data_IF_577142506216
#
_entry.id   IF_577142506216
#
_cell.length_a   1.000
_cell.length_b   1.000
_cell.length_c   1.000
_cell.angle_alpha   90.00
_cell.angle_beta   90.00
_cell.angle_gamma   90.00
#
_symmetry.space_group_name_H-M   'P 1'
#
loop_
_entity.id
_entity.type
_entity.pdbx_description
1 polymer ?
#
# COMPACT_ATOMS: atom_id res chain seq x y z
N UNK A 1 -22.57 6.79 8.66
CA UNK A 1 -21.08 7.68 9.76
C UNK A 1 -21.10 8.72 9.83
N UNK A 2 -21.23 9.92 8.69
CA UNK A 2 -21.52 11.15 9.09
C UNK A 2 -22.56 11.62 9.86
N UNK A 3 -24.26 10.93 9.38
CA UNK A 3 -25.32 11.70 10.43
C UNK A 3 -25.18 10.97 11.69
N UNK A 4 -23.98 10.12 11.78
CA UNK A 4 -24.11 9.40 13.63
C UNK A 4 -22.96 10.25 13.94
N UNK A 5 -21.92 10.89 13.44
CA UNK A 5 -20.87 11.78 13.74
C UNK A 5 -19.75 10.26 14.20
N UNK A 6 -19.93 8.80 13.76
CA UNK A 6 -18.86 7.79 13.48
C UNK A 6 -17.83 8.46 13.38
N UNK A 7 -16.68 8.07 13.97
CA UNK A 7 -15.08 7.92 12.63
C UNK A 7 -15.04 6.67 12.26
N UNK A 8 -14.62 6.63 10.78
CA UNK A 8 -14.75 6.03 10.25
C UNK A 8 -13.09 5.62 9.86
N UNK A 9 -11.95 4.63 9.76
CA UNK A 9 -10.62 4.99 9.43
C UNK A 9 -10.57 3.78 8.33
N UNK A 10 -10.34 3.80 6.91
CA UNK A 10 -10.39 2.52 6.10
C UNK A 10 -9.47 1.80 6.08
N UNK A 11 -9.40 0.65 5.62
CA UNK A 11 -7.64 0.25 5.11
C UNK A 11 -6.46 0.32 6.18
N UNK A 12 -6.98 0.42 7.53
CA UNK A 12 -5.78 0.94 8.41
C UNK A 12 -4.72 -0.38 8.74
N UNK A 13 -4.39 -0.65 7.48
CA UNK A 13 -3.02 -2.50 7.23
C UNK A 13 -1.72 -2.17 6.68
N UNK A 14 -1.15 -2.58 6.58
CA UNK A 14 -0.02 -2.88 5.98
C UNK A 14 -0.07 -1.89 4.32
N UNK A 15 -1.35 -3.32 3.74
CA UNK A 15 -1.88 -2.42 2.03
C UNK A 15 -2.67 -1.41 2.84
N UNK A 16 -3.03 -0.15 1.72
CA UNK A 16 -3.63 1.23 2.10
C UNK A 16 -2.72 1.84 3.73
N UNK A 17 -2.82 1.52 4.42
CA UNK A 17 -2.67 2.78 5.35
C UNK A 17 -1.49 2.70 5.77
N UNK A 18 -0.57 2.08 5.86
CA UNK A 18 1.21 2.31 5.64
C UNK A 18 1.42 2.75 4.79
N UNK A 19 1.16 2.87 3.07
CA UNK A 19 1.41 3.94 2.16
C UNK A 19 0.79 5.00 2.31
N UNK A 20 -0.61 5.19 2.49
CA UNK A 20 -1.40 6.14 2.58
C UNK A 20 -0.65 7.31 3.74
N UNK A 21 0.04 6.31 4.74
CA UNK A 21 0.75 7.53 5.81
C UNK A 21 1.72 8.39 5.35
N UNK A 22 2.75 7.26 5.02
CA UNK A 22 3.88 7.68 4.35
C UNK A 22 3.66 8.86 3.31
N UNK A 23 2.68 8.32 2.02
CA UNK A 23 2.54 9.56 1.18
C UNK A 23 1.98 10.98 1.60
N UNK A 24 0.88 11.04 2.90
CA UNK A 24 0.87 12.05 3.44
C UNK A 24 1.80 12.97 4.43
N UNK A 25 3.22 12.06 4.85
CA UNK A 25 3.88 12.65 5.40
C UNK A 25 5.01 13.27 4.27
N UNK A 26 4.61 12.54 3.66
CA UNK A 26 5.94 13.25 2.35
C UNK A 26 5.11 14.47 1.68
N UNK A 27 3.69 14.76 1.62
CA UNK A 27 3.30 15.51 1.14
C UNK A 27 3.64 16.74 1.87
N UNK A 28 3.36 16.76 3.29
CA UNK A 28 4.66 17.81 4.32
C UNK A 28 3.54 18.61 4.35
N UNK A 29 4.30 20.25 4.13
CA UNK A 29 2.90 21.52 3.56
C UNK A 29 2.63 21.67 2.61
N UNK A 30 2.89 20.89 1.22
CA UNK A 30 2.06 20.83 -0.19
C UNK A 30 0.37 20.77 -0.04
N UNK A 31 0.00 21.74 -0.52
CA UNK A 31 -1.63 21.30 -0.78
C UNK A 31 -1.98 20.77 -1.64
N UNK A 32 -1.69 20.27 -2.78
CA UNK A 32 -1.39 19.69 -3.89
C UNK A 32 -0.53 18.84 -4.42
N UNK A 33 -0.47 18.12 -5.29
CA UNK A 33 0.66 17.45 -5.73
C UNK A 33 -0.03 17.02 -6.99
N UNK A 34 1.09 16.72 -8.15
CA UNK A 34 0.95 16.39 -8.99
C UNK A 34 1.09 14.62 -9.77
N UNK A 35 1.69 13.97 -8.73
CA UNK A 35 1.13 12.21 -8.33
C UNK A 35 1.76 11.84 -7.02
N UNK A 36 1.29 10.71 -6.64
CA UNK A 36 1.86 9.59 -5.95
C UNK A 36 2.08 8.61 -6.44
N UNK A 37 3.77 8.06 -6.15
CA UNK A 37 3.73 6.67 -6.10
C UNK A 37 3.63 5.90 -5.59
N UNK A 38 3.53 4.67 -5.05
CA UNK A 38 4.03 4.05 -3.82
C UNK A 38 4.51 2.42 -4.06
N UNK A 39 5.71 2.34 -4.01
CA UNK A 39 6.15 1.15 -4.28
C UNK A 39 6.40 0.21 -3.24
N UNK A 40 5.78 -0.81 -3.35
CA UNK A 40 5.99 -2.14 -2.15
C UNK A 40 7.25 -3.21 -2.72
N UNK A 41 8.55 -3.05 -1.90
CA UNK A 41 9.46 -3.71 -1.74
C UNK A 41 9.50 -5.14 -0.83
N UNK A 42 9.24 -5.76 -1.39
CA UNK A 42 9.05 -7.23 -0.52
C UNK A 42 10.02 -8.09 -1.04
N UNK A 43 10.64 -8.79 0.31
CA UNK A 43 12.16 -9.93 -0.13
C UNK A 43 11.26 -11.19 -0.33
N UNK A 44 10.16 -11.47 -0.11
CA UNK A 44 9.23 -12.59 -0.10
C UNK A 44 7.93 -11.84 -0.21
N UNK A 45 6.72 -13.11 -0.64
CA UNK A 45 5.36 -12.83 -0.15
C UNK A 45 4.63 -14.24 0.01
N UNK A 46 4.95 -14.59 1.14
CA UNK A 46 4.04 -16.15 1.63
C UNK A 46 2.77 -15.45 2.20
N UNK A 47 2.07 -15.54 1.54
CA UNK A 47 0.37 -15.28 2.00
C UNK A 47 -0.27 -16.37 3.32
N UNK A 48 -0.83 -15.57 4.14
CA UNK A 48 -1.80 -16.04 5.03
C UNK A 48 -2.60 -16.64 4.32
N UNK A 49 -3.50 -17.90 5.10
CA UNK A 49 -5.15 -18.23 4.17
C UNK A 49 -5.73 -16.83 4.04
N UNK A 50 -6.04 -15.79 4.92
CA UNK A 50 -6.57 -15.01 4.65
C UNK A 50 -6.78 -13.88 3.64
N UNK A 51 -5.11 -13.98 3.58
CA UNK A 51 -4.36 -13.02 1.64
C UNK A 51 -5.15 -13.49 0.60
N UNK A 52 -5.29 -14.76 0.69
CA UNK A 52 -5.41 -15.77 -0.87
C UNK A 52 -6.96 -15.62 -1.09
N UNK A 53 -7.49 -15.63 0.32
CA UNK A 53 -9.07 -15.54 -0.22
C UNK A 53 -9.13 -14.24 -0.46
N UNK A 54 -8.50 -13.24 0.31
CA UNK A 54 -9.54 -11.70 -0.01
C UNK A 54 -8.85 -11.27 -1.77
N UNK A 55 -7.55 -12.04 -1.72
CA UNK A 55 -7.32 -12.06 -3.16
C UNK A 55 -7.92 -12.31 -4.50
N UNK A 56 -8.30 -13.86 -3.79
CA UNK A 56 -9.32 -14.39 -4.79
C UNK A 56 -10.33 -13.48 -4.91
N UNK A 57 -11.35 -12.92 -4.43
CA UNK A 57 -12.43 -12.07 -3.92
C UNK A 57 -12.03 -11.10 -4.90
N UNK A 58 -10.52 -10.04 -5.08
CA UNK A 58 -10.78 -9.28 -5.48
C UNK A 58 -10.20 -9.59 -7.23
N UNK A 59 -9.79 -10.73 -7.49
CA UNK A 59 -9.68 -11.02 -8.64
C UNK A 59 -10.73 -11.67 -9.61
N UNK A 60 -11.90 -12.05 -8.97
CA UNK A 60 -13.26 -12.66 -9.28
C UNK A 60 -13.75 -11.01 -9.25
N UNK A 61 -14.16 -10.33 -8.40
CA UNK A 61 -15.01 -9.00 -9.10
C UNK A 61 -14.24 -7.76 -10.26
N UNK A 62 -12.70 -8.35 -9.88
CA UNK A 62 -11.79 -6.95 -11.41
C UNK A 62 -12.47 -7.95 -12.57
N UNK A 63 -12.07 -9.23 -12.72
CA UNK A 63 -12.20 -10.24 -13.93
C UNK A 63 -10.88 -10.10 -14.36
N UNK A 64 -10.71 -9.78 -16.01
CA UNK A 64 -9.74 -9.31 -16.32
C UNK A 64 -9.21 -8.17 -16.86
N UNK A 65 -9.86 -7.42 -15.68
CA UNK A 65 -9.62 -5.62 -16.16
C UNK A 65 -8.87 -5.37 -14.78
N UNK A 66 -7.46 -4.81 -14.71
CA UNK A 66 -7.12 -3.61 -13.66
C UNK A 66 -7.63 -2.10 -13.44
N UNK A 67 -7.32 -1.56 -12.73
CA UNK A 67 -8.22 -0.67 -12.20
C UNK A 67 -6.47 0.61 -11.83
N UNK A 68 -6.53 1.46 -12.52
CA UNK A 68 -5.67 2.97 -12.33
C UNK A 68 -6.12 4.15 -11.99
N UNK A 69 -5.71 4.88 -11.21
CA UNK A 69 -6.01 6.45 -10.76
C UNK A 69 -5.32 7.44 -11.29
N UNK A 70 -5.75 8.59 -12.48
CA UNK A 70 -5.09 8.98 -13.38
C UNK A 70 -6.50 10.08 -13.96
N UNK A 71 -5.70 11.22 -14.18
CA UNK A 71 -6.58 12.77 -14.55
C UNK A 71 -8.00 12.66 -13.00
N UNK A 72 -7.12 12.15 -12.48
CA UNK A 72 -8.43 12.63 -11.02
C UNK A 72 -9.81 11.37 -11.03
N UNK A 73 -9.49 10.45 -11.52
CA UNK A 73 -10.88 9.44 -12.38
C UNK A 73 -9.90 8.31 -12.12
N UNK A 74 -11.09 7.19 -11.61
CA UNK A 74 -10.65 5.82 -12.37
C UNK A 74 -11.30 5.39 -13.48
N UNK A 75 -10.18 4.33 -14.06
CA UNK A 75 -9.85 3.59 -15.24
C UNK A 75 -9.92 2.16 -15.05
N UNK A 76 -10.82 1.40 -16.12
CA UNK A 76 -10.25 0.16 -15.99
C UNK A 76 -9.43 -0.05 -17.32
N UNK A 77 -8.49 -0.95 -17.11
CA UNK A 77 -7.37 -1.31 -17.98
C UNK A 77 -7.44 -2.50 -18.72
N UNK A 78 -7.31 -3.16 -19.97
CA UNK A 78 -7.19 -4.65 -19.98
C UNK A 78 -5.90 -5.49 -20.22
N UNK A 79 -4.95 -4.30 -20.80
CA UNK A 79 -3.74 -4.68 -21.39
C UNK A 79 -2.66 -5.27 -19.89
N UNK A 80 -1.46 -5.82 -20.03
CA UNK A 80 -0.88 -6.33 -19.25
C UNK A 80 -0.15 -5.04 -18.55
N UNK A 81 0.24 -5.28 -17.01
CA UNK A 81 0.56 -4.24 -15.94
C UNK A 81 2.21 -3.77 -16.53
N UNK A 82 2.43 -2.83 -17.14
CA UNK A 82 4.12 -2.52 -17.10
C UNK A 82 4.84 -3.26 -15.80
N UNK A 83 6.25 -3.64 -16.33
CA UNK A 83 6.88 -3.70 -15.37
C UNK A 83 8.35 -2.59 -15.78
N UNK A 84 9.08 -2.70 -14.54
CA UNK A 84 10.21 -1.52 -14.61
C UNK A 84 10.57 -1.56 -13.37
N UNK A 85 12.03 -0.98 -13.36
CA UNK A 85 12.87 -0.77 -12.76
C UNK A 85 12.57 0.47 -11.59
N UNK A 86 12.07 -0.64 -9.98
CA UNK A 86 12.28 0.74 -9.20
C UNK A 86 13.21 1.20 -8.19
N UNK A 87 13.65 1.87 -8.38
CA UNK A 87 15.42 2.68 -7.36
C UNK A 87 14.99 2.70 -5.41
N UNK A 88 14.80 1.42 -4.94
CA UNK A 88 14.24 1.39 -3.75
C UNK A 88 15.68 2.30 -3.00
N UNK A 89 15.39 2.80 -2.13
CA UNK A 89 16.67 2.73 -0.85
C UNK A 89 17.43 1.86 -0.43
N UNK A 90 18.35 1.95 -0.27
CA UNK A 90 18.89 0.88 1.06
C UNK A 90 18.61 0.37 1.96
N UNK A 91 18.40 -0.81 2.04
CA UNK A 91 19.22 -1.75 2.13
C UNK A 91 18.81 -2.33 0.76
N UNK A 92 17.60 -2.34 0.00
CA UNK A 92 16.54 -3.05 -1.18
C UNK A 92 17.10 -2.81 -2.29
N UNK A 93 17.77 -1.67 -2.40
CA UNK A 93 18.43 -1.03 -3.80
C UNK A 93 16.87 -1.49 -5.11
N UNK A 94 17.42 -1.68 -6.51
CA UNK A 94 16.74 -1.16 -7.43
C UNK A 94 16.41 -2.79 -7.66
N UNK A 95 15.34 -2.65 -7.48
CA UNK A 95 13.89 -4.15 -8.37
C UNK A 95 13.08 -3.63 -9.63
N UNK A 96 13.07 -4.82 -9.69
CA UNK A 96 12.21 -5.55 -10.89
C UNK A 96 10.62 -5.13 -10.14
N UNK A 97 9.59 -4.54 -10.58
CA UNK A 97 8.36 -3.89 -9.83
C UNK A 97 7.49 -4.29 -11.28
N UNK A 98 6.21 -4.96 -10.68
CA UNK A 98 5.17 -4.41 -11.26
C UNK A 98 4.17 -3.43 -11.27
N UNK A 99 4.68 -2.76 -11.93
CA UNK A 99 3.42 -0.87 -12.01
C UNK A 99 2.05 -1.22 -11.70
N UNK A 100 1.41 -0.61 -11.43
CA UNK A 100 -0.58 -0.37 -11.80
C UNK A 100 -0.77 -2.19 -11.00
N UNK A 101 0.19 -2.10 -9.43
CA UNK A 101 -0.28 -3.33 -8.87
C UNK A 101 -1.51 -2.56 -7.79
N UNK A 102 -2.59 -2.67 -8.39
CA UNK A 102 -3.56 -1.58 -7.62
C UNK A 102 -3.79 -2.39 -6.06
N UNK A 103 -3.44 -1.93 -5.35
CA UNK A 103 -3.97 -1.94 -3.72
C UNK A 103 -4.85 -0.74 -3.07
N UNK A 104 -5.47 -0.81 -1.89
CA UNK A 104 -6.43 -0.20 -1.27
C UNK A 104 -5.68 1.72 -1.16
N UNK A 105 -4.42 1.47 -1.47
CA UNK A 105 -4.05 2.73 -1.27
C UNK A 105 -4.72 3.65 -2.37
N UNK A 106 -4.71 3.57 -3.50
CA UNK A 106 -5.27 4.06 -4.86
C UNK A 106 -6.76 4.50 -4.74
N UNK A 107 -7.17 4.00 -3.70
CA UNK A 107 -8.40 4.27 -2.87
C UNK A 107 -8.24 5.60 -1.94
N UNK A 108 -7.09 5.29 -1.09
CA UNK A 108 -7.62 5.86 -0.02
C UNK A 108 -6.78 7.24 0.04
N UNK A 109 -5.19 7.42 -0.98
CA UNK A 109 -4.52 8.85 -1.12
C UNK A 109 -5.33 9.43 -1.51
N UNK A 110 -6.43 9.31 -2.27
CA UNK A 110 -6.99 10.26 -3.20
C UNK A 110 -8.29 10.88 -2.77
N UNK A 111 -8.79 10.05 -1.84
CA UNK A 111 -9.54 10.22 -1.31
C UNK A 111 -9.75 11.61 0.10
N UNK A 112 -7.77 12.08 0.04
CA UNK A 112 -7.49 13.31 1.53
C UNK A 112 -6.69 14.02 1.06
N UNK A 113 -6.07 13.23 -0.14
CA UNK A 113 -4.89 14.20 -0.57
C UNK A 113 -5.17 14.63 -2.46
N UNK A 114 -5.18 16.26 -2.38
CA UNK A 114 -5.31 16.69 -3.72
C UNK A 114 -4.20 16.61 -4.57
N UNK A 115 -4.39 15.19 -5.25
CA UNK A 115 -3.32 14.39 -6.31
C UNK A 115 -4.34 13.85 -7.73
N UNK A 116 -4.37 14.25 -9.18
CA UNK A 116 -4.64 13.95 -9.65
C UNK A 116 -4.35 12.06 -10.26
N UNK A 117 -2.99 11.99 -9.81
CA UNK A 117 -2.64 10.82 -10.46
C UNK A 117 -1.81 9.51 -9.10
N UNK A 118 -2.16 8.42 -8.65
CA UNK A 118 -1.86 7.91 -8.12
C UNK A 118 -1.38 6.45 -8.35
N UNK A 119 -0.33 5.72 -8.26
CA UNK A 119 0.46 4.74 -9.08
C UNK A 119 1.16 3.49 -7.53
N UNK A 120 0.49 2.53 -7.57
CA UNK A 120 1.14 1.83 -6.82
C UNK A 120 1.86 0.86 -7.26
N UNK A 121 3.19 0.20 -6.80
CA UNK A 121 4.02 -0.78 -7.70
C UNK A 121 4.32 -1.92 -6.55
N UNK A 122 4.72 -3.06 -7.23
CA UNK A 122 4.80 -4.40 -6.31
C UNK A 122 5.99 -5.01 -7.19
N UNK A 123 7.42 -5.51 -5.81
CA UNK A 123 8.40 -6.26 -6.50
C UNK A 123 7.39 -7.51 -7.22
N UNK A 124 8.42 -7.32 -8.18
CA UNK A 124 7.64 -8.76 -9.18
C UNK A 124 8.05 -10.26 -8.40
N UNK A 125 8.99 -10.59 -7.80
CA UNK A 125 9.08 -11.52 -7.40
C UNK A 125 8.03 -12.01 -5.72
N UNK A 126 7.38 -10.88 -5.45
CA UNK A 126 6.34 -11.01 -5.04
C UNK A 126 5.18 -11.47 -5.15
N UNK A 127 4.67 -10.38 -6.59
CA UNK A 127 3.59 -11.11 -7.30
C UNK A 127 3.91 -12.56 -7.78
N UNK A 128 4.69 -12.96 -7.81
CA UNK A 128 5.27 -14.62 -8.35
C UNK A 128 4.83 -15.14 -7.39
N UNK A 129 5.40 -15.12 -5.96
CA UNK A 129 5.14 -16.04 -4.78
C UNK A 129 3.45 -15.46 -4.16
N UNK A 130 2.75 -14.30 -4.22
CA UNK A 130 1.14 -14.67 -4.40
C UNK A 130 0.65 -15.21 -5.74
N UNK A 131 0.93 -15.76 -6.63
CA UNK A 131 0.44 -15.93 -7.91
C UNK A 131 0.18 -17.77 -8.22
N UNK A 132 1.59 -18.05 -7.06
CA UNK A 132 1.82 -19.11 -7.38
C UNK A 132 0.98 -20.33 -5.97
N UNK A 133 0.17 -21.26 -6.25
CA UNK A 133 -0.76 -21.99 -5.36
C UNK A 133 0.48 -23.00 -4.28
N UNK A 134 2.02 -22.84 -4.84
CA UNK A 134 2.88 -24.40 -3.68
C UNK A 134 3.60 -23.26 -2.92
N UNK A 135 3.20 -22.04 -3.08
CA UNK A 135 4.30 -20.76 -2.15
C UNK A 135 3.51 -20.99 -0.72
N UNK A 136 4.26 -21.16 0.41
CA UNK A 136 3.73 -21.78 1.62
C UNK A 136 3.17 -20.77 2.02
N UNK A 137 2.46 -21.01 3.28
CA UNK A 137 1.47 -19.96 4.73
C UNK A 137 3.29 -19.58 5.06
N UNK A 138 3.05 -18.16 5.63
CA UNK A 138 4.52 -17.59 6.15
C UNK A 138 4.31 -17.88 7.56
N UNK A 139 5.94 -18.43 7.99
CA UNK A 139 6.39 -19.23 8.96
C UNK A 139 7.00 -18.55 10.09
N UNK A 140 6.85 -18.39 11.45
CA UNK A 140 7.54 -17.79 12.23
C UNK A 140 9.41 -18.40 12.15
N UNK A 141 10.31 -16.83 11.45
CA UNK A 141 11.51 -17.29 12.13
C UNK A 141 12.19 -17.47 13.48
N UNK A 142 11.37 -17.05 14.25
CA UNK A 142 11.89 -16.94 15.58
C UNK A 142 10.98 -16.89 16.72
N UNK A 143 11.29 -17.20 18.18
CA UNK A 143 9.97 -16.65 19.37
C UNK A 143 9.25 -16.02 19.35
N UNK A 144 9.50 -14.96 18.42
CA UNK A 144 8.47 -13.64 18.01
C UNK A 144 7.36 -14.26 18.01
N UNK A 145 7.48 -15.25 16.67
CA UNK A 145 6.15 -15.52 16.02
C UNK A 145 6.01 -14.54 14.64
N UNK A 146 7.33 -13.80 14.14
CA UNK A 146 7.21 -13.37 12.81
C UNK A 146 8.10 -14.07 12.09
N UNK A 147 7.83 -14.02 10.63
CA UNK A 147 8.14 -14.26 9.85
C UNK A 147 9.87 -13.18 9.48
N UNK A 148 10.77 -14.39 8.46
CA UNK A 148 11.87 -13.43 8.37
C UNK A 148 11.60 -12.32 7.02
N UNK A 149 10.34 -12.60 6.40
CA UNK A 149 10.12 -11.65 5.32
C UNK A 149 10.36 -10.41 5.76
N UNK A 150 11.17 -9.39 4.59
CA UNK A 150 10.92 -7.95 5.27
C UNK A 150 10.53 -7.29 4.03
N UNK A 151 10.29 -5.81 4.58
CA UNK A 151 9.42 -4.63 3.66
C UNK A 151 10.24 -3.60 3.88
N UNK A 152 10.38 -2.98 2.61
CA UNK A 152 10.30 -1.72 2.56
C UNK A 152 9.34 -0.95 1.74
N UNK A 153 8.75 0.07 2.13
CA UNK A 153 7.44 1.05 1.57
C UNK A 153 8.43 2.44 0.97
N UNK A 154 7.99 2.78 -0.29
CA UNK A 154 9.00 3.59 -0.42
C UNK A 154 7.56 5.18 -1.25
N UNK A 155 6.85 6.36 -0.41
CA UNK A 155 6.01 6.61 -1.04
C UNK A 155 6.87 8.08 -1.47
N UNK A 156 6.96 8.20 -2.69
CA UNK A 156 7.10 9.33 -3.54
C UNK A 156 6.10 10.68 -4.05
N UNK A 157 6.56 11.67 -3.55
CA UNK A 157 5.16 12.40 -3.92
C UNK A 157 5.77 13.85 -4.88
N UNK A 158 5.59 13.90 -6.36
CA UNK A 158 6.07 14.91 -6.52
C UNK A 158 4.97 16.21 -7.06
N UNK A 159 5.46 17.15 -7.44
CA UNK A 159 4.96 18.47 -7.41
C UNK A 159 5.70 19.82 -8.27
N UNK A 160 5.65 19.99 -10.02
CA UNK A 160 6.30 21.11 -10.19
C UNK A 160 8.06 20.39 -10.67
N UNK A 161 8.11 19.25 -11.02
CA UNK A 161 9.15 18.42 -10.88
C UNK A 161 10.34 18.43 -9.78
N UNK A 162 9.86 18.97 -8.43
CA UNK A 162 10.29 18.42 -7.11
C UNK A 162 9.48 16.99 -6.54
N UNK A 163 10.75 16.42 -5.97
CA UNK A 163 10.05 15.31 -5.58
C UNK A 163 10.48 15.45 -4.12
N UNK A 164 9.61 14.09 -3.34
CA UNK A 164 9.51 14.27 -1.91
C UNK A 164 9.48 12.53 -1.42
N UNK A 165 10.24 12.13 -0.50
CA UNK A 165 9.98 10.55 -0.50
C UNK A 165 10.40 10.34 1.06
N UNK A 166 9.37 9.61 1.56
CA UNK A 166 8.66 8.78 3.06
C UNK A 166 9.18 7.38 2.57
N UNK A 167 9.88 7.11 3.91
CA UNK A 167 10.20 5.64 3.72
C UNK A 167 9.77 4.87 4.88
N UNK A 168 9.52 3.32 4.83
CA UNK A 168 9.17 2.71 6.14
C UNK A 168 9.78 1.30 5.56
N UNK A 169 10.28 0.53 6.34
CA UNK A 169 11.06 -0.54 6.40
C UNK A 169 10.96 -1.49 7.34
N UNK A 170 10.72 -2.96 7.34
CA UNK A 170 10.52 -3.70 8.47
C UNK A 170 10.59 -4.87 7.94
N UNK A 171 10.31 -5.88 9.09
CA UNK A 171 9.75 -7.56 8.61
C UNK A 171 8.29 -7.42 9.04
N UNK A 172 7.72 -8.57 8.20
CA UNK A 172 6.89 -9.21 8.14
C UNK A 172 5.13 -8.23 8.28
N UNK A 173 4.90 -8.12 7.11
CA UNK A 173 3.96 -7.79 6.78
C UNK A 173 2.84 -7.38 7.34
N UNK A 174 2.37 -9.08 7.86
CA UNK A 174 1.53 -9.47 8.83
C UNK A 174 1.49 -8.78 10.47
N UNK A 175 2.90 -8.93 10.62
CA UNK A 175 2.81 -8.58 12.17
C UNK A 175 2.81 -6.78 12.28
N UNK A 176 3.51 -6.22 10.77
CA UNK A 176 3.05 -4.69 11.14
C UNK A 176 1.49 -4.24 10.99
N UNK A 177 1.00 -4.56 10.70
CA UNK A 177 -0.44 -4.63 10.84
C UNK A 177 -1.43 -4.08 12.14
N UNK A 178 -1.16 -4.66 13.00
CA UNK A 178 -1.04 -5.11 14.56
C UNK A 178 -0.75 -3.62 15.13
N UNK A 179 0.40 -3.06 15.22
CA UNK A 179 0.56 -1.54 15.54
C UNK A 179 -0.21 -0.44 14.86
N UNK A 180 0.08 -0.50 13.66
CA UNK A 180 -0.85 0.51 13.07
C UNK A 180 -2.37 0.34 12.95
N UNK A 181 -2.97 -0.46 13.53
CA UNK A 181 -4.23 -0.66 14.44
C UNK A 181 -4.56 -0.42 15.20
N UNK A 182 -3.65 -0.73 16.72
CA UNK A 182 -3.60 -0.04 17.99
C UNK A 182 -3.83 0.83 17.89
N UNK A 183 -2.04 1.61 17.35
CA UNK A 183 -2.11 3.18 17.03
C UNK A 183 -3.21 3.74 16.67
N UNK A 184 -3.99 3.62 15.71
CA UNK A 184 -5.31 4.36 15.07
C UNK A 184 -6.34 4.21 16.47
N UNK A 185 -6.59 3.25 16.80
CA UNK A 185 -7.91 3.09 17.83
C UNK A 185 -7.33 3.76 18.83
N UNK A 186 -6.17 3.94 19.67
CA UNK A 186 -5.47 4.86 20.74
C UNK A 186 -6.08 6.30 20.17
N UNK A 187 -5.71 6.87 18.83
CA UNK A 187 -6.24 7.82 18.58
C UNK A 187 -7.24 8.36 18.63
N UNK A 188 -8.08 7.22 18.02
CA UNK A 188 -10.08 7.92 18.00
C UNK A 188 -10.27 7.93 19.29
N UNK A 189 -9.75 6.66 20.56
CA UNK A 189 -9.95 6.75 21.90
C UNK A 189 -10.19 7.67 22.67
N UNK A 190 -8.72 8.16 22.12
CA UNK A 190 -7.79 9.90 22.92
C UNK A 190 -8.47 11.08 22.55
N UNK A 191 -9.33 11.15 21.41
CA UNK A 191 -9.76 12.01 20.93
C UNK A 191 -8.85 13.11 20.22
N UNK A 192 -7.70 12.48 19.48
CA UNK A 192 -6.98 12.89 18.97
C UNK A 192 -7.40 12.93 17.22
N UNK A 193 -8.29 12.59 16.29
CA UNK A 193 -9.20 12.62 15.60
C UNK A 193 -8.84 14.08 15.04
N UNK A 194 -9.04 14.53 13.52
CA UNK A 194 -9.34 16.09 13.04
C UNK A 194 -10.87 15.78 12.71
N UNK A 195 -11.35 14.94 12.18
CA UNK A 195 -12.70 14.95 11.11
C UNK A 195 -13.07 13.76 11.83
N UNK A 196 -14.56 13.28 11.63
CA UNK A 196 -14.81 12.73 11.72
C UNK A 196 -16.59 12.22 10.22
N UNK A 197 -16.74 10.78 10.20
CA UNK A 197 -17.50 10.41 9.00
C UNK A 197 -17.18 9.57 8.68
#
# INVERSE_FOLDING_TARGET
AREAGAVVVPAMAFFGGLGDLLATAAMGDWQEADEVHIAYGLSSWHPTAGTRLSGAVSRERRGDRRLRYTGGEWEYCTDAPPTLTWDFPQPLGPRSVIGEFTMADVVTVPSHLSVPEVTTYMTADAVRNIADPGTPAPTAADGSGRSDQTFLVDAVVRRGGVERRAVAHGQDIYAVTAPLVVEALDRVLAGRTRTTG
#
